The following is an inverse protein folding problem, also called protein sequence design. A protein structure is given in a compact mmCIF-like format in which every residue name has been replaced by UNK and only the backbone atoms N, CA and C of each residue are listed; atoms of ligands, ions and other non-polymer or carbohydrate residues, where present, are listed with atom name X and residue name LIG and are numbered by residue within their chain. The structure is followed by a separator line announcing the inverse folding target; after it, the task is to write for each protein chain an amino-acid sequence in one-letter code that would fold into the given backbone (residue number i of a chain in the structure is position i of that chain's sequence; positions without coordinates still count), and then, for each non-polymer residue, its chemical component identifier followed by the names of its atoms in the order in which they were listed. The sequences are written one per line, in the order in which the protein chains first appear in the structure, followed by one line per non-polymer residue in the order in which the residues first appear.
data_IF_205242229969
#
_entry.id   IF_205242229969
#
_cell.length_a   1.000
_cell.length_b   1.000
_cell.length_c   1.000
_cell.angle_alpha   90.00
_cell.angle_beta   90.00
_cell.angle_gamma   90.00
#
_symmetry.space_group_name_H-M   'P 1'
#
loop_
_entity.id
_entity.type
_entity.pdbx_description
1 polymer ?
#
# COMPACT_ATOMS: atom_id res chain seq x y z
N UNK A 1 -30.98 -66.79 48.17
CA UNK A 1 -32.09 -66.01 49.28
C UNK A 1 -33.14 -65.54 48.00
N UNK A 2 -34.36 -66.03 48.66
CA UNK A 2 -35.88 -65.19 48.95
C UNK A 2 -35.78 -63.73 47.34
N UNK A 3 -36.90 -64.03 47.58
CA UNK A 3 -38.14 -64.83 47.06
C UNK A 3 -39.28 -64.19 46.34
N UNK A 4 -40.21 -64.92 45.61
CA UNK A 4 -41.33 -65.32 45.40
C UNK A 4 -42.48 -63.80 44.53
N UNK A 5 -42.78 -64.48 43.45
CA UNK A 5 -44.10 -64.16 42.73
C UNK A 5 -45.24 -63.00 43.22
N UNK A 6 -45.62 -62.23 42.28
CA UNK A 6 -47.61 -62.35 42.70
C UNK A 6 -47.95 -61.88 41.28
N UNK A 7 -48.79 -62.90 40.66
CA UNK A 7 -49.79 -62.91 39.62
C UNK A 7 -51.18 -61.52 39.77
N UNK A 8 -52.32 -61.26 39.16
CA UNK A 8 -52.97 -60.57 38.90
C UNK A 8 -53.27 -59.51 37.80
N UNK A 9 -54.30 -59.24 37.01
CA UNK A 9 -56.03 -59.44 37.09
C UNK A 9 -56.17 -59.78 35.28
N UNK A 10 -56.85 -61.11 34.72
CA UNK A 10 -57.56 -61.48 33.66
C UNK A 10 -58.07 -60.04 32.84
N UNK A 11 -58.10 -59.81 31.57
CA UNK A 11 -59.41 -59.85 30.51
C UNK A 11 -59.45 -60.10 29.18
N UNK A 12 -60.10 -60.84 28.69
CA UNK A 12 -60.40 -60.11 27.32
C UNK A 12 -61.47 -59.30 27.45
N UNK A 13 -61.64 -58.26 25.92
CA UNK A 13 -62.39 -58.85 25.08
C UNK A 13 -62.34 -57.15 24.25
N UNK A 14 -63.07 -57.65 22.85
CA UNK A 14 -62.63 -57.12 21.71
C UNK A 14 -63.46 -55.80 21.42
N UNK A 15 -63.11 -54.62 20.69
CA UNK A 15 -63.66 -53.46 20.67
C UNK A 15 -63.08 -53.01 18.86
N UNK A 16 -63.79 -52.94 18.12
CA UNK A 16 -62.98 -52.72 16.79
C UNK A 16 -63.83 -51.18 16.93
N UNK A 17 -61.98 -50.76 15.75
CA UNK A 17 -61.91 -49.09 15.81
C UNK A 17 -60.77 -49.11 14.51
N UNK A 18 -61.72 -49.04 13.49
CA UNK A 18 -60.55 -48.35 11.75
C UNK A 18 -60.65 -47.18 12.31
N UNK A 19 -59.81 -46.44 13.20
CA UNK A 19 -59.12 -45.19 12.70
C UNK A 19 -58.04 -45.22 11.83
N UNK A 20 -58.23 -44.71 10.46
CA UNK A 20 -57.40 -44.46 9.78
C UNK A 20 -56.29 -42.80 10.50
N UNK A 21 -55.45 -43.60 9.95
CA UNK A 21 -53.78 -42.62 10.45
C UNK A 21 -53.95 -41.53 9.35
N UNK A 22 -54.84 -40.51 9.67
CA UNK A 22 -54.78 -39.48 8.71
C UNK A 22 -53.58 -38.98 7.97
N UNK A 23 -53.69 -39.08 6.92
CA UNK A 23 -52.52 -38.40 5.82
C UNK A 23 -52.30 -37.16 6.31
N UNK A 24 -51.41 -37.10 7.10
CA UNK A 24 -50.63 -35.68 7.31
C UNK A 24 -50.58 -35.35 5.75
N UNK A 25 -51.07 -34.88 5.21
CA UNK A 25 -50.50 -33.74 4.06
C UNK A 25 -49.55 -33.08 4.52
N UNK A 26 -48.29 -33.12 4.65
CA UNK A 26 -47.16 -32.65 4.87
C UNK A 26 -47.32 -31.77 3.64
N UNK A 27 -47.36 -30.13 3.93
CA UNK A 27 -47.62 -29.52 2.61
C UNK A 27 -46.80 -29.51 2.15
N UNK A 28 -46.25 -29.40 0.78
CA UNK A 28 -45.18 -29.75 -0.35
C UNK A 28 -44.12 -28.44 -0.01
N UNK A 29 -42.91 -29.17 0.29
CA UNK A 29 -41.91 -28.41 0.81
C UNK A 29 -41.80 -27.01 -0.07
N UNK A 30 -41.78 -25.90 0.82
CA UNK A 30 -41.43 -24.41 -0.28
C UNK A 30 -40.39 -24.40 -0.90
N UNK A 31 -40.51 -25.15 -1.90
CA UNK A 31 -38.62 -24.75 -2.70
C UNK A 31 -38.50 -23.34 -2.85
N UNK A 32 -37.16 -22.63 -2.52
CA UNK A 32 -36.81 -21.84 -2.84
C UNK A 32 -36.39 -21.39 -4.13
N UNK A 33 -37.02 -21.15 -5.30
CA UNK A 33 -35.85 -20.94 -6.68
C UNK A 33 -35.00 -20.36 -5.87
N UNK A 34 -34.04 -20.70 -6.85
CA UNK A 34 -32.85 -20.19 -6.99
C UNK A 34 -32.42 -19.50 -8.25
N UNK A 35 -31.23 -18.51 -7.96
CA UNK A 35 -30.99 -17.49 -9.75
C UNK A 35 -30.98 -18.17 -10.73
N UNK A 36 -31.05 -17.62 -12.06
CA UNK A 36 -30.82 -18.45 -13.29
C UNK A 36 -29.80 -17.92 -14.14
N UNK A 37 -28.80 -18.41 -15.04
CA UNK A 37 -27.84 -17.53 -15.98
C UNK A 37 -27.16 -17.18 -15.37
N UNK A 38 -26.82 -17.54 -14.30
CA UNK A 38 -25.48 -17.07 -13.29
C UNK A 38 -24.45 -17.27 -14.95
N UNK A 39 -23.43 -16.31 -14.93
CA UNK A 39 -22.12 -16.24 -16.06
C UNK A 39 -21.48 -15.45 -15.49
N UNK A 40 -20.22 -15.32 -15.64
CA UNK A 40 -18.78 -14.66 -15.84
C UNK A 40 -18.34 -13.94 -16.61
N UNK A 41 -17.93 -13.22 -17.29
CA UNK A 41 -17.07 -12.40 -18.16
C UNK A 41 -15.82 -12.07 -17.66
N UNK A 42 -14.82 -11.98 -18.13
CA UNK A 42 -13.12 -12.00 -17.66
C UNK A 42 -12.81 -10.94 -18.74
N UNK A 43 -12.35 -9.64 -18.21
CA UNK A 43 -11.57 -8.61 -19.10
C UNK A 43 -10.51 -8.01 -18.08
N UNK A 44 -9.12 -8.76 -18.09
CA UNK A 44 -7.93 -8.56 -17.09
C UNK A 44 -7.71 -9.32 -16.28
N UNK A 45 -7.75 -9.04 -14.98
CA UNK A 45 -8.50 -9.54 -13.93
C UNK A 45 -9.59 -8.95 -13.26
N UNK A 46 -10.60 -8.88 -13.78
CA UNK A 46 -11.54 -8.16 -13.88
C UNK A 46 -13.08 -9.34 -14.35
N UNK A 47 -13.56 -9.76 -12.83
CA UNK A 47 -14.81 -10.67 -13.35
C UNK A 47 -16.38 -10.23 -13.04
N UNK A 48 -16.48 -9.71 -14.11
CA UNK A 48 -18.41 -9.14 -14.17
C UNK A 48 -18.72 -10.48 -13.83
N UNK A 49 -19.77 -10.94 -12.85
CA UNK A 49 -21.01 -11.86 -12.79
C UNK A 49 -22.00 -11.42 -13.40
N UNK A 50 -22.73 -12.18 -13.43
CA UNK A 50 -24.43 -11.41 -14.51
C UNK A 50 -25.79 -12.69 -13.75
N UNK A 51 -26.74 -12.56 -13.68
CA UNK A 51 -27.47 -13.35 -13.12
C UNK A 51 -29.28 -13.29 -13.30
N UNK A 52 -29.59 -13.72 -12.97
CA UNK A 52 -31.37 -13.26 -12.96
C UNK A 52 -32.10 -13.92 -11.75
N UNK A 53 -32.21 -12.77 -11.06
CA UNK A 53 -33.17 -12.80 -9.79
C UNK A 53 -34.85 -13.91 -9.92
N UNK A 54 -34.97 -14.86 -8.74
CA UNK A 54 -36.19 -15.52 -9.28
C UNK A 54 -37.18 -14.44 -8.64
N UNK A 55 -38.69 -15.27 -8.99
CA UNK A 55 -39.70 -14.26 -8.55
C UNK A 55 -39.54 -14.36 -7.08
N UNK A 56 -40.14 -13.41 -6.28
CA UNK A 56 -40.44 -12.73 -4.87
C UNK A 56 -38.95 -13.15 -3.76
N UNK A 57 -37.91 -13.36 -4.83
CA UNK A 57 -36.31 -12.99 -3.60
C UNK A 57 -36.61 -11.58 -3.48
N UNK A 58 -35.66 -10.97 -2.09
CA UNK A 58 -35.69 -9.65 -1.25
C UNK A 58 -33.87 -9.54 -1.63
N UNK A 59 -33.34 -10.85 -1.63
CA UNK A 59 -31.77 -10.08 -2.24
C UNK A 59 -31.39 -11.07 -2.82
N UNK A 60 -29.87 -11.01 -2.59
CA UNK A 60 -28.91 -12.44 -2.86
C UNK A 60 -28.12 -12.56 -1.53
N UNK A 61 -27.33 -13.66 -1.97
CA UNK A 61 -25.66 -13.86 -1.15
C UNK A 61 -24.99 -14.53 -2.19
N UNK A 62 -23.75 -14.16 -2.97
CA UNK A 62 -22.56 -13.92 -2.89
C UNK A 62 -21.92 -14.36 -2.57
N UNK A 63 -21.07 -15.82 -2.92
CA UNK A 63 -19.84 -16.26 -2.17
C UNK A 63 -18.76 -16.17 -2.99
N UNK A 64 -17.69 -16.69 -2.79
CA UNK A 64 -15.87 -16.53 -3.88
C UNK A 64 -15.69 -17.71 -2.95
N UNK A 65 -14.97 -19.18 -3.79
CA UNK A 65 -14.53 -20.16 -3.28
C UNK A 65 -12.96 -19.63 -4.48
N UNK A 66 -11.83 -19.36 -3.22
CA UNK A 66 -10.43 -19.57 -3.46
C UNK A 66 -9.70 -19.97 -2.82
N UNK A 67 -8.26 -20.42 -3.09
CA UNK A 67 -7.46 -20.83 -2.54
C UNK A 67 -6.87 -20.92 -0.52
N UNK A 68 -7.74 -19.57 -0.54
CA UNK A 68 -7.67 -19.49 0.85
C UNK A 68 -9.18 -20.05 1.77
N UNK A 69 -10.21 -20.25 0.86
CA UNK A 69 -11.68 -20.71 1.61
C UNK A 69 -12.66 -20.07 0.63
N UNK A 70 -13.81 -20.30 0.87
CA UNK A 70 -15.07 -19.56 1.20
C UNK A 70 -15.40 -18.67 1.60
N UNK A 71 -15.40 -17.43 0.59
CA UNK A 71 -15.42 -15.78 1.29
C UNK A 71 -17.02 -15.22 0.75
N UNK A 72 -18.05 -14.41 1.80
CA UNK A 72 -19.16 -14.00 1.12
C UNK A 72 -18.76 -12.32 0.83
N UNK A 73 -18.75 -12.27 -0.72
CA UNK A 73 -19.22 -11.30 -1.28
C UNK A 73 -20.10 -9.56 -1.45
N UNK A 74 -20.99 -10.93 -1.05
CA UNK A 74 -22.50 -10.12 -0.72
C UNK A 74 -23.71 -10.71 -0.11
N UNK A 75 -24.37 -9.99 0.96
CA UNK A 75 -25.17 -11.05 2.05
C UNK A 75 -25.89 -9.94 2.36
N UNK A 76 -26.65 -9.28 1.26
CA UNK A 76 -28.10 -8.41 1.73
C UNK A 76 -29.72 -8.36 1.04
N UNK A 77 -30.14 -7.79 1.67
CA UNK A 77 -31.99 -7.92 0.98
C UNK A 77 -31.68 -6.34 -0.07
N UNK A 78 -31.07 -6.80 -0.72
CA UNK A 78 -31.30 -5.78 -2.11
C UNK A 78 -31.16 -6.96 -3.38
N UNK A 79 -31.36 -6.57 -4.29
CA UNK A 79 -31.37 -7.31 -5.85
C UNK A 79 -30.68 -7.00 -6.78
N UNK A 80 -29.48 -7.57 -6.63
CA UNK A 80 -28.71 -7.17 -7.55
C UNK A 80 -29.06 -8.21 -8.45
N UNK A 81 -28.31 -8.17 -9.97
CA UNK A 81 -28.15 -9.20 -10.87
C UNK A 81 -26.56 -9.06 -11.68
N UNK A 82 -25.54 -8.17 -11.30
CA UNK A 82 -24.40 -7.99 -11.65
C UNK A 82 -23.29 -7.89 -10.30
N UNK A 83 -22.48 -8.51 -10.38
CA UNK A 83 -21.00 -8.06 -9.57
C UNK A 83 -19.65 -8.11 -10.68
N UNK A 84 -19.10 -7.25 -9.99
CA UNK A 84 -17.66 -6.77 -10.67
C UNK A 84 -16.72 -7.11 -9.12
N UNK A 85 -15.98 -8.35 -9.38
CA UNK A 85 -14.89 -8.80 -8.51
C UNK A 85 -13.75 -8.32 -9.58
N UNK A 86 -13.06 -7.37 -8.85
CA UNK A 86 -12.17 -6.38 -9.48
C UNK A 86 -11.16 -7.19 -8.65
N UNK A 87 -9.91 -7.24 -9.83
CA UNK A 87 -8.33 -7.47 -9.72
C UNK A 87 -8.34 -9.48 -8.79
N UNK A 88 -8.76 -9.93 -9.47
CA UNK A 88 -8.91 -11.24 -8.18
C UNK A 88 -7.57 -12.11 -8.36
N UNK A 89 -7.86 -13.08 -7.91
CA UNK A 89 -6.34 -13.49 -8.19
C UNK A 89 -6.85 -14.54 -8.94
N UNK A 90 -5.18 -14.60 -9.70
CA UNK A 90 -4.49 -15.18 -11.12
C UNK A 90 -4.55 -16.46 -10.70
N UNK A 91 -4.29 -17.56 -11.87
CA UNK A 91 -3.50 -19.13 -12.11
C UNK A 91 -4.30 -19.84 -11.21
N UNK A 92 -5.61 -20.02 -10.50
CA UNK A 92 -6.15 -20.81 -9.27
C UNK A 92 -7.40 -20.64 -10.10
N UNK A 93 -8.66 -21.46 -9.63
CA UNK A 93 -9.86 -21.89 -9.96
C UNK A 93 -10.63 -21.01 -9.14
N UNK A 94 -11.46 -19.72 -9.80
CA UNK A 94 -12.47 -19.34 -8.32
C UNK A 94 -13.65 -19.90 -8.74
N UNK A 95 -14.43 -20.04 -7.49
CA UNK A 95 -15.41 -20.94 -7.90
C UNK A 95 -16.85 -19.57 -7.31
N UNK A 96 -17.52 -19.01 -7.83
CA UNK A 96 -18.78 -17.99 -7.49
C UNK A 96 -20.06 -18.84 -7.12
N UNK A 97 -20.46 -18.39 -6.12
CA UNK A 97 -21.62 -18.66 -5.82
C UNK A 97 -22.56 -18.38 -5.86
N UNK A 98 -24.02 -17.96 -6.41
CA UNK A 98 -25.17 -16.93 -5.95
C UNK A 98 -25.81 -17.41 -5.56
N UNK A 99 -26.78 -17.25 -4.41
CA UNK A 99 -28.53 -17.72 -3.79
C UNK A 99 -29.15 -16.49 -3.54
N UNK A 100 -30.38 -16.54 -4.21
CA UNK A 100 -31.03 -15.98 -3.58
C UNK A 100 -32.04 -16.33 -2.12
N UNK A 101 -32.27 -14.86 -1.82
CA UNK A 101 -32.68 -14.25 -0.53
C UNK A 101 -34.28 -14.84 -0.59
N UNK A 102 -35.14 -14.86 0.74
CA UNK A 102 -36.65 -14.53 0.35
C UNK A 102 -36.76 -13.91 2.09
N UNK A 103 -38.30 -13.18 2.50
CA UNK A 103 -38.72 -12.62 3.27
C UNK A 103 -38.93 -13.41 4.25
N UNK A 104 -39.43 -14.47 4.39
CA UNK A 104 -39.37 -15.51 5.02
C UNK A 104 -37.98 -16.39 5.81
N UNK A 105 -36.99 -15.76 5.76
CA UNK A 105 -35.39 -16.25 5.91
C UNK A 105 -34.90 -17.21 4.82
N UNK A 106 -35.82 -17.71 3.85
CA UNK A 106 -35.09 -19.07 3.18
C UNK A 106 -34.07 -18.40 2.41
N UNK A 107 -32.82 -19.36 2.40
CA UNK A 107 -31.89 -18.92 0.87
C UNK A 107 -31.95 -20.50 -0.66
N UNK A 108 -32.00 -19.82 -1.18
CA UNK A 108 -32.37 -20.77 -2.27
C UNK A 108 -30.79 -21.60 -2.36
N UNK A 109 -30.49 -22.92 -2.61
CA UNK A 109 -29.51 -23.87 -3.42
C UNK A 109 -28.56 -22.38 -4.11
N UNK A 110 -27.25 -22.98 -4.45
CA UNK A 110 -26.63 -22.19 -5.57
C UNK A 110 -26.72 -22.20 -6.85
N UNK A 111 -26.74 -21.03 -7.50
CA UNK A 111 -26.03 -21.23 -8.90
C UNK A 111 -25.01 -20.83 -8.94
N UNK A 112 -23.53 -21.87 -9.49
CA UNK A 112 -22.65 -21.37 -9.34
C UNK A 112 -21.76 -21.55 -10.84
N UNK A 113 -20.86 -20.56 -10.88
CA UNK A 113 -19.61 -20.86 -12.05
C UNK A 113 -18.47 -20.27 -11.41
N UNK A 114 -17.17 -21.36 -12.49
CA UNK A 114 -15.94 -21.44 -12.21
C UNK A 114 -15.28 -20.88 -13.10
N UNK A 115 -14.02 -19.62 -12.74
CA UNK A 115 -13.10 -19.09 -13.47
C UNK A 115 -11.98 -19.13 -13.33
N UNK A 116 -11.00 -19.41 -13.96
CA UNK A 116 -9.44 -19.84 -13.73
C UNK A 116 -9.28 -18.33 -14.69
N UNK A 117 -8.72 -17.17 -13.71
CA UNK A 117 -8.17 -16.05 -14.38
C UNK A 117 -6.26 -16.32 -14.60
N UNK A 118 -6.18 -17.14 -15.90
CA UNK A 118 -4.76 -16.87 -16.88
C UNK A 118 -4.01 -15.60 -16.49
N UNK A 119 -3.16 -15.44 -16.38
CA UNK A 119 -2.66 -13.86 -15.89
C UNK A 119 -0.98 -14.00 -15.54
N UNK A 120 0.00 -13.10 -16.14
CA UNK A 120 1.21 -13.16 -15.99
C UNK A 120 1.85 -11.95 -15.04
N UNK A 121 1.55 -12.23 -13.92
CA UNK A 121 2.34 -10.36 -13.33
C UNK A 121 3.47 -10.35 -14.26
N UNK A 122 3.22 -9.03 -14.53
CA UNK A 122 4.37 -8.06 -15.35
C UNK A 122 4.21 -6.87 -14.76
N UNK A 123 5.21 -6.90 -13.54
CA UNK A 123 4.57 -5.48 -12.78
C UNK A 123 5.66 -4.36 -12.96
N UNK A 124 5.10 -3.12 -13.39
CA UNK A 124 5.72 -2.28 -13.67
C UNK A 124 6.34 -1.24 -12.58
N UNK A 125 7.18 -0.63 -13.20
CA UNK A 125 7.50 0.90 -12.03
C UNK A 125 6.56 2.08 -12.24
N UNK A 126 5.49 2.70 -11.13
CA UNK A 126 4.99 3.67 -11.43
C UNK A 126 5.23 4.70 -10.68
N UNK A 127 5.11 6.36 -11.46
CA UNK A 127 5.49 7.71 -11.21
C UNK A 127 3.65 8.28 -10.78
N UNK A 128 2.87 8.50 -9.74
CA UNK A 128 2.35 9.00 -9.18
C UNK A 128 2.22 10.47 -8.98
N UNK A 129 1.82 11.36 -10.05
CA UNK A 129 1.38 13.01 -9.63
C UNK A 129 0.26 13.49 -9.04
N UNK A 130 0.01 14.65 -8.67
CA UNK A 130 -1.14 15.19 -8.49
C UNK A 130 -1.73 15.83 -9.61
N UNK A 131 -1.61 15.71 -10.58
CA UNK A 131 -2.14 16.46 -12.33
C UNK A 131 -2.33 14.75 -12.70
N UNK A 132 -3.40 15.52 -14.34
CA UNK A 132 -3.86 14.65 -14.96
C UNK A 132 -2.65 14.08 -16.06
N UNK A 133 -1.46 14.93 -16.05
CA UNK A 133 -0.80 14.64 -17.26
C UNK A 133 0.70 15.76 -16.97
N UNK A 134 1.50 14.70 -17.42
CA UNK A 134 2.71 15.50 -17.05
C UNK A 134 2.92 17.00 -17.74
N UNK A 135 2.24 16.79 -18.91
CA UNK A 135 2.51 19.09 -19.30
C UNK A 135 1.66 19.82 -18.00
N UNK A 136 0.53 19.45 -17.14
CA UNK A 136 0.05 20.16 -15.97
C UNK A 136 0.91 20.47 -14.86
N UNK A 137 1.89 20.30 -14.82
CA UNK A 137 2.95 19.83 -13.70
C UNK A 137 3.61 21.14 -13.99
N UNK A 138 3.36 22.37 -13.05
CA UNK A 138 4.21 23.56 -12.74
C UNK A 138 4.93 23.51 -11.85
N UNK A 139 5.48 22.98 -11.27
CA UNK A 139 6.87 22.75 -10.96
C UNK A 139 8.06 22.29 -11.69
N UNK A 140 8.79 23.17 -11.74
CA UNK A 140 10.42 22.75 -13.01
C UNK A 140 10.65 21.37 -12.28
N UNK A 141 10.93 21.19 -10.59
CA UNK A 141 11.73 19.73 -10.39
C UNK A 141 10.95 18.65 -10.44
N UNK A 142 9.58 18.78 -10.40
CA UNK A 142 8.58 17.62 -10.66
C UNK A 142 8.39 17.35 -11.62
N UNK A 143 8.43 17.88 -12.48
CA UNK A 143 8.34 17.96 -14.27
C UNK A 143 9.82 17.62 -14.68
N UNK A 144 10.83 18.08 -14.50
CA UNK A 144 12.31 17.56 -14.57
C UNK A 144 12.37 15.71 -14.05
N UNK A 145 11.84 15.80 -13.05
CA UNK A 145 11.64 14.33 -12.50
C UNK A 145 10.87 13.67 -13.04
N UNK A 146 9.61 13.69 -13.93
CA UNK A 146 8.81 13.13 -14.43
C UNK A 146 9.08 12.77 -15.75
N UNK A 147 9.83 13.88 -16.45
CA UNK A 147 10.06 13.75 -17.79
C UNK A 147 11.83 12.95 -17.77
N UNK A 148 12.33 12.70 -17.09
CA UNK A 148 13.45 11.82 -16.73
C UNK A 148 12.97 10.19 -16.57
N UNK A 149 12.12 10.21 -15.94
CA UNK A 149 10.85 8.96 -15.42
C UNK A 149 10.62 8.47 -16.88
N UNK A 150 9.74 9.48 -17.29
CA UNK A 150 9.36 8.58 -18.51
C UNK A 150 10.49 7.60 -19.97
N UNK A 151 11.71 8.73 -19.87
CA UNK A 151 12.82 8.60 -20.89
C UNK A 151 13.58 7.25 -19.90
N UNK A 152 13.60 7.33 -18.87
CA UNK A 152 14.52 5.93 -18.43
C UNK A 152 13.95 5.12 -18.10
N UNK A 153 12.67 5.00 -17.81
CA UNK A 153 11.51 3.66 -17.74
C UNK A 153 10.81 3.50 -18.59
N UNK A 154 10.67 3.20 -19.96
CA UNK A 154 9.69 3.49 -20.93
C UNK A 154 8.76 2.50 -21.06
N UNK A 155 8.63 1.51 -20.24
CA UNK A 155 7.80 0.43 -19.67
C UNK A 155 6.86 0.95 -18.49
N UNK A 156 7.78 2.01 -17.62
CA UNK A 156 6.95 2.72 -16.47
C UNK A 156 5.66 3.32 -16.66
N UNK A 157 4.82 3.74 -15.55
CA UNK A 157 3.46 4.44 -16.22
C UNK A 157 3.23 5.74 -15.05
N UNK A 158 3.22 6.72 -16.10
CA UNK A 158 2.61 8.05 -15.25
C UNK A 158 1.45 7.60 -14.74
N UNK A 159 1.27 7.47 -13.58
CA UNK A 159 -0.41 7.24 -12.51
C UNK A 159 -0.97 8.78 -11.97
N UNK A 160 -2.14 8.96 -12.04
CA UNK A 160 -2.50 9.83 -11.76
C UNK A 160 -4.02 9.83 -10.66
N UNK A 161 -4.52 10.86 -9.93
CA UNK A 161 -5.97 10.57 -8.99
C UNK A 161 -7.03 9.40 -9.94
N UNK A 162 -7.34 9.79 -10.97
CA UNK A 162 -7.62 8.62 -11.84
C UNK A 162 -7.56 7.18 -11.52
N UNK A 163 -6.08 6.68 -11.40
CA UNK A 163 -5.77 5.48 -11.29
C UNK A 163 -5.74 5.35 -9.85
N UNK A 164 -5.77 5.52 -8.67
CA UNK A 164 -6.29 5.23 -7.50
C UNK A 164 -6.85 4.29 -6.89
N UNK A 165 -7.89 4.03 -8.01
CA UNK A 165 -8.77 2.89 -7.61
C UNK A 165 -8.64 1.49 -7.85
N UNK A 166 -6.95 1.35 -8.78
CA UNK A 166 -6.22 0.48 -9.12
C UNK A 166 -5.03 0.28 -9.03
N UNK A 167 -4.47 0.53 -8.20
CA UNK A 167 -3.27 0.61 -7.44
C UNK A 167 -2.70 -1.07 -6.68
N UNK A 168 -2.67 -1.33 -7.71
CA UNK A 168 -2.29 -2.87 -6.88
C UNK A 168 -0.37 -3.54 -7.05
N UNK A 169 -0.22 -4.24 -6.22
CA UNK A 169 1.55 -4.87 -6.35
C UNK A 169 2.05 -5.28 -7.22
N UNK A 170 1.13 -6.41 -7.70
CA UNK A 170 1.55 -7.21 -8.57
C UNK A 170 1.16 -6.45 -10.25
N UNK A 171 0.82 -5.69 -10.59
CA UNK A 171 0.14 -4.02 -12.00
C UNK A 171 1.97 -3.38 -11.44
N UNK A 172 1.95 -3.18 -10.37
CA UNK A 172 2.89 -1.97 -10.44
C UNK A 172 3.99 -2.08 -8.97
N UNK A 173 5.00 -2.69 -9.15
CA UNK A 173 5.90 -2.91 -7.73
C UNK A 173 6.24 -2.19 -7.41
N UNK A 174 6.42 -0.42 -7.70
CA UNK A 174 6.94 0.22 -7.23
C UNK A 174 5.98 1.20 -7.54
N UNK A 175 5.87 2.48 -6.93
CA UNK A 175 5.70 3.34 -7.04
C UNK A 175 6.07 4.83 -6.51
N UNK A 176 6.43 5.91 -7.31
CA UNK A 176 7.65 6.93 -7.10
C UNK A 176 6.25 8.10 -7.29
N UNK A 177 6.86 8.95 -5.66
CA UNK A 177 5.80 10.52 -5.16
C UNK A 177 7.30 11.23 -4.93
N UNK A 178 7.44 12.54 -5.92
CA UNK A 178 7.62 13.24 -5.62
C UNK A 178 7.07 14.38 -5.30
N UNK A 179 7.09 15.51 -4.65
CA UNK A 179 6.39 16.69 -4.69
C UNK A 179 7.62 17.65 -3.95
N UNK A 180 7.81 18.99 -4.61
CA UNK A 180 8.38 19.96 -4.71
C UNK A 180 7.99 20.74 -4.27
N UNK A 181 8.22 21.99 -3.64
CA UNK A 181 6.64 23.12 -3.66
C UNK A 181 7.60 24.38 -2.80
N UNK A 182 7.56 25.41 -3.35
CA UNK A 182 7.78 27.07 -2.63
C UNK A 182 7.31 27.15 -1.99
N UNK A 183 7.17 27.56 -0.63
CA UNK A 183 5.88 28.02 0.64
C UNK A 183 5.10 26.97 0.81
N UNK A 184 5.33 25.94 0.58
CA UNK A 184 4.57 24.85 1.33
C UNK A 184 4.73 24.72 2.72
N UNK A 185 3.38 24.40 3.27
CA UNK A 185 3.54 24.68 4.90
C UNK A 185 3.99 22.72 5.63
N UNK A 186 4.94 22.86 6.24
CA UNK A 186 5.17 21.65 7.23
C UNK A 186 3.74 21.07 7.48
N UNK A 187 3.67 19.48 7.21
CA UNK A 187 2.23 19.14 7.61
C UNK A 187 1.85 18.22 6.33
N UNK A 188 1.73 16.78 6.98
CA UNK A 188 1.29 15.87 5.49
C UNK A 188 -0.22 16.06 5.70
N UNK A 189 -0.86 16.73 5.95
CA UNK A 189 -2.24 17.42 5.87
C UNK A 189 -2.30 18.51 4.99
N UNK A 190 -0.93 19.47 4.81
CA UNK A 190 -0.66 20.28 3.99
C UNK A 190 -0.46 20.18 2.41
N UNK A 191 0.20 18.71 2.02
CA UNK A 191 0.19 18.04 0.81
C UNK A 191 -0.28 18.62 0.24
N UNK A 192 -0.31 18.57 -1.40
CA UNK A 192 -1.13 18.61 -2.43
C UNK A 192 -2.76 17.51 -2.78
N UNK A 193 -3.71 17.85 -2.57
CA UNK A 193 -5.28 17.37 -1.93
C UNK A 193 -5.37 16.06 -2.51
N UNK A 194 -4.93 16.01 -3.44
CA UNK A 194 -5.31 14.35 -4.57
C UNK A 194 -3.82 13.68 -4.12
N UNK A 195 -3.02 13.79 -3.17
CA UNK A 195 -2.60 12.29 -1.97
C UNK A 195 -2.90 12.75 -0.96
N UNK A 196 -3.58 13.86 -0.27
CA UNK A 196 -4.46 13.75 1.22
C UNK A 196 -5.63 13.69 1.37
N UNK A 197 -6.47 12.99 0.22
CA UNK A 197 -7.84 12.66 0.44
C UNK A 197 -7.73 11.63 0.85
N UNK A 198 -8.84 11.14 1.48
CA UNK A 198 -9.17 10.21 2.32
C UNK A 198 -9.07 9.03 1.50
N UNK A 199 -9.53 9.19 -0.22
CA UNK A 199 -9.28 8.25 -1.37
C UNK A 199 -7.75 7.90 -1.44
N UNK A 200 -6.81 9.03 -1.76
CA UNK A 200 -5.49 8.37 -1.72
C UNK A 200 -4.50 8.05 -0.99
N UNK A 201 -4.70 8.79 0.33
CA UNK A 201 -4.47 8.20 1.59
C UNK A 201 -4.88 6.45 2.04
N UNK A 202 -6.12 6.19 1.94
CA UNK A 202 -6.88 4.93 1.73
C UNK A 202 -6.25 3.58 0.54
N UNK A 203 -5.79 3.99 -0.59
CA UNK A 203 -5.30 3.58 -1.61
C UNK A 203 -3.61 3.17 -1.62
N UNK A 204 -2.92 4.42 -1.21
CA UNK A 204 -1.80 4.42 -0.87
C UNK A 204 -1.47 3.40 0.38
N UNK A 205 -1.95 3.68 1.11
CA UNK A 205 -1.74 3.01 2.05
C UNK A 205 -2.37 1.26 2.37
N UNK A 206 -3.04 0.91 1.31
CA UNK A 206 -3.87 -0.48 0.65
C UNK A 206 -2.48 -1.04 0.38
N UNK A 207 -1.92 -0.28 -0.62
CA UNK A 207 -0.88 -0.77 -1.84
C UNK A 207 0.38 -1.13 -0.80
N UNK A 208 0.58 -0.51 -0.05
CA UNK A 208 1.97 -0.72 0.65
C UNK A 208 1.58 -2.06 1.83
N UNK A 209 0.50 -1.90 2.23
CA UNK A 209 -0.02 -3.32 3.21
C UNK A 209 -0.04 -4.48 2.68
N UNK A 210 -0.31 -4.35 0.94
CA UNK A 210 -0.52 -5.41 0.09
C UNK A 210 0.79 -6.42 -0.69
N UNK A 211 2.13 -5.09 -0.26
CA UNK A 211 3.54 -5.40 -0.88
C UNK A 211 3.90 -4.48 -1.62
N UNK A 212 2.84 -3.64 -2.27
CA UNK A 212 3.88 -2.42 -2.92
C UNK A 212 4.92 -1.66 -2.02
N UNK A 213 5.48 -1.25 -3.29
CA UNK A 213 6.82 -0.24 -2.68
C UNK A 213 6.89 0.96 -3.04
N UNK A 214 7.17 1.50 -2.16
CA UNK A 214 6.81 3.40 -2.41
C UNK A 214 8.89 3.56 -2.49
N UNK A 215 8.87 5.16 -3.59
CA UNK A 215 10.17 6.56 -3.57
C UNK A 215 9.35 7.29 -3.35
N UNK A 216 9.51 8.19 -1.75
CA UNK A 216 9.33 9.11 -1.26
C UNK A 216 10.22 10.18 -1.62
N UNK A 217 9.96 11.08 -2.34
CA UNK A 217 11.15 12.15 -2.32
C UNK A 217 10.62 14.06 -1.84
N UNK A 218 11.31 14.39 -1.46
CA UNK A 218 11.05 16.15 -0.67
C UNK A 218 10.14 15.86 -0.26
N UNK A 219 9.34 16.65 -0.16
CA UNK A 219 8.18 16.91 0.85
C UNK A 219 7.35 15.18 1.05
N UNK A 220 7.34 14.51 0.08
CA UNK A 220 6.24 13.69 0.00
C UNK A 220 6.95 12.77 1.12
N UNK A 221 8.12 12.77 1.56
CA UNK A 221 8.34 11.95 2.83
C UNK A 221 7.72 11.86 3.72
N UNK A 222 6.49 12.84 4.56
CA UNK A 222 5.47 13.41 5.21
C UNK A 222 4.22 12.00 5.37
N UNK A 223 4.58 11.39 3.80
CA UNK A 223 3.13 10.62 3.25
C UNK A 223 3.60 9.30 4.07
N UNK A 224 4.34 8.63 4.88
CA UNK A 224 4.74 7.85 5.58
C UNK A 224 4.15 7.93 7.11
N UNK A 225 3.49 9.31 7.32
CA UNK A 225 2.35 9.79 8.43
C UNK A 225 1.08 9.46 7.90
N UNK A 226 1.01 10.08 7.03
CA UNK A 226 -0.58 9.86 6.28
C UNK A 226 -1.00 8.40 6.36
N UNK A 227 -0.20 7.40 5.85
CA UNK A 227 -0.96 6.09 5.62
C UNK A 227 -0.23 5.53 6.96
N UNK A 228 0.02 6.04 7.42
CA UNK A 228 0.34 5.17 8.85
C UNK A 228 1.24 4.27 9.25
N UNK A 229 2.35 4.36 8.26
CA UNK A 229 3.56 3.33 8.12
C UNK A 229 4.30 3.37 9.14
N UNK A 230 4.60 4.84 9.71
CA UNK A 230 5.39 5.20 10.91
C UNK A 230 3.81 6.19 11.72
N UNK A 231 4.26 6.11 13.30
CA UNK A 231 3.12 7.43 14.48
C UNK A 231 3.65 8.78 13.75
N UNK A 232 2.89 9.97 13.60
CA UNK A 232 3.06 11.04 13.64
C UNK A 232 3.73 11.43 14.97
N UNK A 233 4.27 11.38 15.80
CA UNK A 233 5.52 11.54 17.14
C UNK A 233 6.69 11.73 16.31
N UNK A 234 7.34 10.28 15.31
CA UNK A 234 8.11 10.72 14.45
C UNK A 234 7.70 10.84 12.90
N UNK A 235 6.84 12.24 12.90
CA UNK A 235 7.07 13.04 11.37
C UNK A 235 8.13 13.83 10.96
N UNK A 236 8.92 14.00 9.99
CA UNK A 236 9.57 14.89 9.37
C UNK A 236 9.86 16.17 11.06
N UNK A 237 11.08 16.38 11.23
CA UNK A 237 11.69 17.13 12.20
C UNK A 237 12.16 18.59 11.29
N UNK A 238 12.68 18.46 10.34
CA UNK A 238 13.97 19.22 9.71
C UNK A 238 13.15 19.58 8.25
N UNK A 239 12.93 21.05 8.40
CA UNK A 239 11.72 21.36 7.32
C UNK A 239 11.98 22.44 6.46
N UNK A 240 11.86 22.94 5.69
CA UNK A 240 12.31 24.12 4.65
C UNK A 240 11.42 24.01 3.58
N UNK A 241 11.06 25.03 2.67
CA UNK A 241 10.10 25.58 1.28
C UNK A 241 10.10 26.44 1.49
N UNK A 242 11.38 26.83 1.02
CA UNK A 242 12.29 28.64 0.34
C UNK A 242 11.31 28.88 -0.38
N UNK A 243 12.14 29.81 -0.80
CA UNK A 243 12.77 29.86 -2.43
C UNK A 243 13.85 30.25 -3.06
N UNK A 244 14.91 29.17 -1.84
CA UNK A 244 16.21 29.03 -2.28
C UNK A 244 17.04 30.62 -2.40
N UNK A 245 18.33 30.31 -2.99
CA UNK A 245 19.24 31.36 -2.63
C UNK A 245 20.63 30.83 -3.70
N UNK A 246 21.54 31.80 -3.70
CA UNK A 246 22.24 31.36 -4.57
C UNK A 246 23.47 30.99 -3.57
N UNK A 247 24.16 29.72 -3.53
CA UNK A 247 25.23 28.84 -3.14
C UNK A 247 26.72 29.14 -3.97
N UNK A 248 27.80 29.06 -2.80
CA UNK A 248 28.74 28.73 -3.35
C UNK A 248 29.66 27.02 -3.45
N UNK A 249 28.83 26.38 -1.97
CA UNK A 249 29.83 25.25 -2.05
C UNK A 249 28.56 23.84 -2.67
N UNK A 250 29.03 22.87 -2.31
CA UNK A 250 28.44 21.83 -2.68
C UNK A 250 27.35 21.16 -1.45
N UNK A 251 26.70 20.56 -2.01
CA UNK A 251 25.73 19.87 -1.51
C UNK A 251 25.58 18.55 -1.43
N UNK A 252 25.83 18.21 -0.26
CA UNK A 252 26.08 16.25 -0.51
C UNK A 252 25.58 15.21 0.65
N UNK A 253 25.38 14.30 0.43
CA UNK A 253 25.08 12.98 1.49
C UNK A 253 26.00 11.86 2.10
N UNK A 254 26.02 11.80 3.02
CA UNK A 254 26.51 10.97 4.04
C UNK A 254 25.88 9.49 4.54
N UNK A 255 26.51 8.30 3.71
CA UNK A 255 26.48 7.18 4.09
C UNK A 255 26.63 6.43 5.12
N UNK A 256 28.18 7.03 5.74
CA UNK A 256 28.82 6.80 6.97
C UNK A 256 28.00 7.17 8.30
N UNK A 257 26.80 6.65 8.94
CA UNK A 257 25.82 7.76 10.06
C UNK A 257 26.49 7.73 10.78
N UNK A 258 27.01 8.62 11.75
CA UNK A 258 27.95 9.22 13.17
C UNK A 258 29.22 9.20 12.60
N UNK A 259 29.70 9.59 11.52
CA UNK A 259 31.19 9.45 10.79
C UNK A 259 32.12 9.77 11.91
N UNK A 260 31.76 10.83 12.59
CA UNK A 260 32.40 11.39 13.62
C UNK A 260 32.74 10.75 15.25
N UNK A 261 31.91 9.79 14.93
CA UNK A 261 31.70 9.33 16.35
C UNK A 261 32.36 8.15 16.60
N UNK A 262 32.06 6.86 17.96
CA UNK A 262 32.85 6.04 18.25
C UNK A 262 32.48 5.16 17.71
N UNK A 263 30.99 4.42 17.26
CA UNK A 263 30.74 3.60 16.49
C UNK A 263 29.53 3.65 15.45
N UNK A 264 30.34 3.95 14.35
CA UNK A 264 30.06 4.61 13.09
C UNK A 264 29.15 3.50 12.39
N UNK A 265 28.23 3.76 11.43
CA UNK A 265 27.32 2.79 10.74
C UNK A 265 27.81 2.90 8.89
N UNK A 266 28.09 2.11 8.13
CA UNK A 266 28.90 2.09 6.82
C UNK A 266 27.49 1.32 5.65
N UNK A 267 26.47 2.38 5.84
CA UNK A 267 25.82 2.09 4.60
C UNK A 267 26.27 2.39 2.72
N UNK A 268 27.51 2.58 2.52
CA UNK A 268 27.96 2.88 1.36
C UNK A 268 27.59 1.71 0.35
N UNK A 269 27.76 0.26 1.02
CA UNK A 269 27.36 -0.80 0.00
C UNK A 269 26.17 -1.32 -0.26
N UNK A 270 24.97 -0.10 0.39
CA UNK A 270 23.28 -0.46 -0.42
C UNK A 270 23.22 -0.24 -1.48
N UNK A 271 22.53 -0.58 -2.28
CA UNK A 271 22.24 -0.54 -3.42
C UNK A 271 21.76 0.43 -3.84
N UNK A 272 21.23 1.45 -3.27
CA UNK A 272 21.01 2.91 -3.82
C UNK A 272 21.96 4.03 -3.99
N UNK A 273 23.22 3.45 -3.32
CA UNK A 273 24.63 3.92 -3.71
C UNK A 273 25.61 3.55 -4.68
N UNK A 274 24.87 2.52 -5.51
CA UNK A 274 25.91 1.53 -6.36
C UNK A 274 26.54 2.65 -7.73
N UNK A 275 27.59 2.74 -7.89
CA UNK A 275 27.87 3.56 -8.79
C UNK A 275 28.00 5.17 -8.43
N UNK A 276 27.65 5.99 -7.45
CA UNK A 276 27.97 7.38 -7.10
C UNK A 276 28.80 7.60 -7.26
N UNK A 277 29.62 9.47 -7.43
CA UNK A 277 30.41 9.72 -7.65
C UNK A 277 30.60 10.87 -6.35
N UNK A 278 31.61 9.83 -5.92
CA UNK A 278 32.49 10.56 -4.35
C UNK A 278 32.73 11.95 -4.26
N UNK A 279 32.59 12.65 -3.06
CA UNK A 279 32.78 13.91 -2.95
C UNK A 279 33.59 14.15 -1.91
N UNK A 280 34.75 14.53 -2.03
CA UNK A 280 36.03 14.97 -1.19
C UNK A 280 35.98 16.25 -0.36
N UNK A 281 34.60 17.23 -0.26
CA UNK A 281 35.12 18.71 0.48
C UNK A 281 34.72 18.20 2.31
N UNK A 282 34.88 17.32 2.19
CA UNK A 282 34.69 16.97 3.55
C UNK A 282 35.99 15.90 4.31
N UNK A 283 36.36 15.67 5.37
CA UNK A 283 37.31 14.76 5.92
C UNK A 283 37.21 13.02 5.46
N UNK A 284 35.59 13.63 5.57
CA UNK A 284 35.42 11.67 5.66
C UNK A 284 34.56 11.47 3.66
N UNK A 285 33.95 10.72 2.90
CA UNK A 285 33.45 10.07 2.10
C UNK A 285 32.32 10.52 1.75
N UNK A 286 31.84 11.45 1.41
CA UNK A 286 30.29 12.04 0.72
C UNK A 286 29.55 11.72 -0.70
N UNK A 287 28.41 11.76 -1.02
CA UNK A 287 28.09 11.87 -2.59
C UNK A 287 27.63 13.34 -2.69
N UNK A 288 28.35 14.01 -3.71
CA UNK A 288 27.63 14.78 -4.01
C UNK A 288 26.30 14.99 -4.75
N UNK A 289 25.13 15.63 -4.60
CA UNK A 289 23.99 15.45 -5.04
C UNK A 289 23.15 17.35 -6.10
N UNK A 290 24.26 18.03 -4.96
CA UNK A 290 23.84 19.13 -5.84
C UNK A 290 24.88 20.31 -5.55
N UNK A 291 25.22 21.31 -6.72
CA UNK A 291 26.78 22.33 -7.05
C UNK A 291 26.34 23.85 -6.74
N UNK A 292 27.54 24.01 -6.65
CA UNK A 292 27.57 25.75 -6.81
C UNK A 292 26.07 26.75 -7.97
N UNK A 293 25.07 27.13 -7.54
CA UNK A 293 23.85 27.10 -8.46
C UNK A 293 23.07 27.81 -7.54
N UNK A 294 21.44 28.73 -8.04
CA UNK A 294 20.76 28.72 -7.43
C UNK A 294 19.65 27.10 -6.94
N UNK A 295 19.74 27.68 -5.61
CA UNK A 295 19.17 26.07 -4.57
C UNK A 295 17.94 26.45 -4.30
N UNK A 296 17.00 26.04 -3.84
CA UNK A 296 15.72 25.92 -3.40
C UNK A 296 15.80 25.63 -1.74
N UNK A 297 16.75 24.75 -0.96
CA UNK A 297 16.73 24.19 0.47
C UNK A 297 15.15 24.34 0.86
N UNK A 298 14.62 22.88 0.30
CA UNK A 298 13.66 22.32 0.25
C UNK A 298 13.66 20.92 0.98
N UNK A 299 13.72 21.09 2.82
CA UNK A 299 13.94 19.79 3.68
C UNK A 299 12.71 19.08 3.80
N UNK A 300 13.41 17.69 3.87
CA UNK A 300 11.62 16.97 4.59
C UNK A 300 12.33 15.94 5.30
N UNK A 301 13.35 15.87 6.22
CA UNK A 301 14.19 15.20 7.30
C UNK A 301 13.85 15.23 8.41
N UNK A 302 14.40 14.19 9.52
CA UNK A 302 14.22 13.56 10.52
C UNK A 302 15.24 14.20 11.47
N UNK A 303 14.64 14.83 12.56
CA UNK A 303 15.35 15.48 13.26
C UNK A 303 15.19 14.29 14.94
N UNK A 304 16.22 13.36 15.10
CA UNK A 304 16.17 12.32 15.76
C UNK A 304 16.35 12.54 16.96
N UNK A 305 16.85 13.84 17.69
CA UNK A 305 16.88 14.27 18.85
C UNK A 305 15.29 14.78 19.34
N UNK A 306 14.94 15.51 18.59
CA UNK A 306 13.54 15.93 18.88
C UNK A 306 12.30 14.88 19.41
N UNK A 307 12.32 13.35 19.81
CA UNK A 307 11.61 12.77 19.59
C UNK A 307 11.64 12.14 21.65
N UNK A 308 12.44 12.16 21.98
CA UNK A 308 12.84 11.95 23.38
C UNK A 308 12.60 10.10 23.19
N UNK A 309 13.97 10.03 22.21
CA UNK A 309 14.43 8.58 22.49
C UNK A 309 15.03 7.86 23.42
N UNK A 310 16.04 8.88 23.88
CA UNK A 310 16.80 8.22 25.25
C UNK A 310 15.81 7.63 26.32
N UNK A 311 14.44 8.11 26.37
CA UNK A 311 13.57 7.83 27.48
C UNK A 311 12.60 6.35 26.94
N UNK A 312 12.25 6.46 25.51
CA UNK A 312 11.55 5.84 25.16
C UNK A 312 12.35 4.08 24.71
N UNK A 313 13.90 4.34 24.69
CA UNK A 313 14.39 3.44 24.53
C UNK A 313 15.68 3.43 24.48
N UNK A 314 15.94 3.20 26.21
CA UNK A 314 17.28 3.76 26.97
C UNK A 314 18.39 2.70 26.10
N UNK A 315 17.83 1.61 25.76
CA UNK A 315 19.07 0.54 25.52
C UNK A 315 19.70 0.50 23.99
N UNK A 316 19.07 1.48 23.30
CA UNK A 316 19.54 1.53 21.50
C UNK A 316 20.94 1.54 21.72
N UNK A 317 21.84 2.78 22.59
CA UNK A 317 23.04 3.30 22.30
C UNK A 317 23.20 4.45 21.76
N UNK A 318 22.22 4.87 21.01
CA UNK A 318 22.36 6.33 20.32
C UNK A 318 20.94 6.52 19.46
N UNK A 319 20.04 7.76 18.75
CA UNK A 319 18.83 8.21 18.74
C UNK A 319 18.87 7.65 17.32
N UNK A 320 19.55 6.98 16.33
CA UNK A 320 19.27 6.33 15.29
C UNK A 320 18.80 5.06 15.54
N UNK A 321 19.86 4.04 16.17
CA UNK A 321 19.50 2.45 16.87
C UNK A 321 18.09 2.66 16.42
N UNK A 322 17.61 3.93 17.79
CA UNK A 322 16.30 3.91 18.56
C UNK A 322 15.64 3.96 17.62
N UNK A 323 15.81 4.79 17.27
CA UNK A 323 14.19 5.59 15.78
C UNK A 323 14.48 4.08 14.66
N UNK A 324 15.32 3.26 14.39
CA UNK A 324 15.30 2.54 13.45
C UNK A 324 14.79 1.40 14.16
N UNK A 325 14.73 1.03 15.42
CA UNK A 325 14.06 -0.35 16.26
C UNK A 325 12.61 0.35 16.50
N UNK A 326 12.17 1.72 16.99
CA UNK A 326 10.95 2.18 16.94
C UNK A 326 9.61 2.07 15.69
N UNK A 327 10.82 2.32 14.50
CA UNK A 327 10.09 2.87 13.54
C UNK A 327 9.76 1.10 12.29
N UNK A 328 11.31 0.23 12.56
CA UNK A 328 11.33 -0.70 11.84
C UNK A 328 12.06 -0.67 10.38
N UNK A 329 13.36 0.53 10.14
CA UNK A 329 14.04 1.22 9.32
C UNK A 329 15.02 0.95 9.74
N UNK A 330 16.16 1.48 8.42
CA UNK A 330 17.31 2.10 8.47
C UNK A 330 17.59 3.49 7.54
N UNK A 331 18.40 3.92 8.41
CA UNK A 331 18.72 5.24 7.97
C UNK A 331 20.25 5.20 7.34
N UNK A 332 19.84 5.38 6.18
CA UNK A 332 20.98 4.98 4.79
C UNK A 332 21.89 6.30 4.49
N UNK A 333 21.12 7.67 4.98
CA UNK A 333 21.85 8.59 4.53
C UNK A 333 21.55 9.56 5.89
N UNK A 334 22.59 10.98 5.85
CA UNK A 334 22.57 12.18 6.18
C UNK A 334 22.78 13.22 5.63
N UNK A 335 22.81 14.45 5.73
CA UNK A 335 23.65 15.82 5.34
C UNK A 335 25.42 15.58 5.62
N UNK A 336 25.75 15.53 4.38
CA UNK A 336 27.34 15.29 4.05
C UNK A 336 28.10 16.27 5.35
N UNK A 337 28.02 17.10 5.66
CA UNK A 337 28.55 17.83 7.18
C UNK A 337 28.29 17.07 8.54
N UNK A 338 27.13 16.46 8.38
CA UNK A 338 26.65 15.50 10.11
C UNK A 338 27.64 14.06 10.36
N UNK A 339 28.57 14.21 11.32
CA UNK A 339 29.37 13.43 11.63
C UNK A 339 28.98 12.80 12.81
N UNK A 340 27.43 13.25 13.49
CA UNK A 340 26.77 12.58 14.57
C UNK A 340 25.42 11.71 13.98
N UNK A 341 24.52 11.55 15.19
CA UNK A 341 23.44 10.76 15.19
C UNK A 341 22.19 11.62 15.08
N UNK A 342 22.57 12.96 15.09
CA UNK A 342 21.50 14.04 15.39
C UNK A 342 20.23 14.15 14.19
N UNK A 343 20.26 13.23 12.96
CA UNK A 343 19.05 13.29 12.42
C UNK A 343 19.21 12.32 10.88
N UNK A 344 18.13 11.87 9.99
CA UNK A 344 18.05 11.24 9.19
C UNK A 344 17.80 12.03 8.05
N UNK A 345 18.52 11.83 6.62
CA UNK A 345 17.98 12.45 5.29
C UNK A 345 17.59 11.52 4.48
N UNK A 346 17.84 9.90 4.46
CA UNK A 346 17.38 9.28 3.99
C UNK A 346 17.05 8.30 4.59
N UNK A 347 15.85 7.46 4.87
CA UNK A 347 15.62 6.46 5.50
C UNK A 347 15.03 5.08 4.50
N UNK A 348 15.35 3.88 5.04
CA UNK A 348 14.29 2.79 4.39
C UNK A 348 13.76 2.31 5.70
N UNK A 349 11.86 1.91 5.36
CA UNK A 349 11.28 2.06 6.02
C UNK A 349 11.06 0.15 5.51
N UNK A 350 11.81 -0.65 6.40
CA UNK A 350 11.46 -2.18 5.82
C UNK A 350 10.45 -2.54 6.15
N UNK A 351 9.87 -3.52 5.61
CA UNK A 351 8.40 -4.57 5.56
C UNK A 351 8.34 -5.23 7.07
N UNK A 352 6.89 -5.02 7.57
CA UNK A 352 6.28 -5.59 8.48
C UNK A 352 5.35 -6.50 8.42
N UNK A 353 4.74 -7.40 9.16
CA UNK A 353 3.41 -8.17 9.04
C UNK A 353 1.81 -7.18 8.71
N UNK A 354 2.29 -5.68 9.51
CA UNK A 354 0.99 -4.87 8.84
C UNK A 354 1.42 -4.03 7.58
N UNK A 355 2.31 -4.11 7.18
CA UNK A 355 2.81 -3.11 5.80
C UNK A 355 4.31 -4.63 5.00
N UNK A 356 3.79 -4.61 4.60
CA UNK A 356 4.63 -5.93 3.03
C UNK A 356 5.44 -5.06 2.25
N UNK A 357 4.70 -4.10 2.33
CA UNK A 357 5.89 -3.03 1.01
C UNK A 357 6.99 -2.05 1.89
N UNK A 358 7.97 -2.06 1.68
CA UNK A 358 8.87 -1.36 1.63
C UNK A 358 9.02 0.35 1.11
N UNK A 359 9.46 1.13 1.92
CA UNK A 359 9.56 2.63 1.50
C UNK A 359 10.70 3.17 1.67
N UNK A 360 11.23 3.68 0.50
CA UNK A 360 12.67 4.46 0.72
C UNK A 360 12.12 5.86 0.67
N UNK A 361 12.94 6.56 1.44
CA UNK A 361 12.18 8.06 1.76
C UNK A 361 13.14 8.92 2.02
N UNK A 362 13.34 10.18 1.00
CA UNK A 362 14.51 11.26 0.54
C UNK A 362 14.37 12.38 0.97
N UNK A 363 14.63 13.10 2.04
CA UNK A 363 14.16 14.06 2.45
C UNK A 363 15.05 15.29 2.66
N UNK A 364 16.31 15.07 1.97
CA UNK A 364 17.43 16.40 2.11
C UNK A 364 17.49 17.01 0.80
N UNK A 365 17.47 18.42 0.84
CA UNK A 365 17.05 19.53 -0.20
C UNK A 365 17.92 19.14 -1.30
N UNK A 366 19.18 18.53 -1.04
CA UNK A 366 19.88 18.64 -2.12
C UNK A 366 20.07 17.77 -3.33
N UNK A 367 18.73 16.73 -2.55
CA UNK A 367 17.95 15.87 -4.01
C UNK A 367 17.30 17.27 -4.84
N UNK A 368 17.99 17.76 -5.75
CA UNK A 368 16.98 18.74 -6.69
C UNK A 368 17.03 18.57 -8.09
N UNK A 369 15.78 18.28 -9.16
CA UNK A 369 16.38 17.81 -9.73
C UNK A 369 16.38 19.05 -11.14
N UNK A 370 15.86 20.48 -10.89
CA UNK A 370 16.35 21.23 -12.00
C UNK A 370 16.86 22.77 -11.05
N UNK A 371 17.93 22.86 -10.64
CA UNK A 371 18.48 23.77 -10.55
C UNK A 371 17.98 25.76 -10.75
N UNK A 372 16.59 25.75 -11.22
CA UNK A 372 15.95 26.27 -11.62
C UNK A 372 16.66 27.06 -12.71
N UNK A 373 17.33 26.54 -13.51
CA UNK A 373 18.09 26.68 -14.99
C UNK A 373 19.40 26.95 -14.67
N UNK A 374 20.05 26.81 -13.82
CA UNK A 374 21.55 26.53 -13.59
C UNK A 374 21.89 24.79 -13.91
N UNK A 375 23.25 24.66 -14.16
CA UNK A 375 23.34 23.23 -14.23
C UNK A 375 24.18 22.61 -13.05
N UNK A 376 23.25 21.57 -12.66
CA UNK A 376 23.29 20.67 -11.36
C UNK A 376 24.80 20.04 -12.22
N UNK A 377 26.15 20.48 -11.09
CA UNK A 377 27.38 18.87 -11.70
C UNK A 377 27.06 17.67 -11.37
N UNK A 378 26.28 17.59 -10.70
CA UNK A 378 25.77 16.17 -9.89
C UNK A 378 24.93 15.89 -10.15
N UNK A 379 24.04 16.39 -11.15
CA UNK A 379 23.43 15.57 -11.40
C UNK A 379 22.88 14.28 -11.75
N UNK A 380 24.04 14.05 -12.83
CA UNK A 380 24.44 12.17 -12.82
C UNK A 380 24.20 11.59 -11.68
N UNK A 381 24.51 12.05 -10.43
CA UNK A 381 24.24 11.22 -8.91
C UNK A 381 22.86 11.20 -8.80
N UNK A 382 22.28 12.33 -8.78
CA UNK A 382 20.32 12.49 -8.45
C UNK A 382 20.04 11.24 -9.82
N UNK A 383 20.59 11.47 -10.43
CA UNK A 383 19.24 10.09 -11.59
C UNK A 383 19.87 8.52 -11.24
N UNK A 384 21.38 8.93 -10.90
CA UNK A 384 21.58 7.24 -11.08
C UNK A 384 21.41 6.94 -9.40
N UNK A 385 21.48 7.66 -8.48
CA UNK A 385 20.74 7.82 -7.21
C UNK A 385 19.17 7.20 -6.91
N UNK A 386 18.44 8.08 -7.68
CA UNK A 386 16.90 7.61 -8.02
C UNK A 386 16.87 6.46 -8.69
N UNK A 387 17.63 6.07 -10.16
CA UNK A 387 17.58 4.77 -10.97
C UNK A 387 17.92 3.78 -9.81
N UNK A 388 18.73 3.75 -8.66
CA UNK A 388 19.16 2.82 -7.81
C UNK A 388 18.27 2.56 -6.91
N UNK A 389 17.57 3.34 -6.51
CA UNK A 389 15.93 3.11 -5.46
C UNK A 389 15.14 2.48 -6.19
N UNK A 390 14.58 2.90 -7.45
CA UNK A 390 13.73 2.28 -8.47
C UNK A 390 13.93 0.53 -8.73
N UNK A 391 15.06 0.66 -9.01
CA UNK A 391 15.48 -0.70 -9.58
C UNK A 391 15.74 -1.76 -8.04
N UNK A 392 15.96 -1.22 -6.80
CA UNK A 392 16.07 -1.84 -5.96
C UNK A 392 14.96 -2.02 -5.02
N UNK A 393 13.86 -1.13 -5.65
CA UNK A 393 12.29 -1.63 -4.88
C UNK A 393 11.13 -1.89 -5.96
N UNK A 394 11.76 -2.20 -7.44
CA UNK A 394 10.42 -2.76 -8.26
C UNK A 394 10.89 -4.51 -8.52
#
# INVERSE_FOLDING_TARGET
MKKIYLSLVTALIVGMGFSSCSDVDIPSAVTSEKVSDLNADVAGRNVTLKWINPTGAIGVNLYKTDALGEHLLIGKDSLFTSYLDKHVAINQDLIYTVKARYVDGRVSDGQSVTKNVAYTANAKVGYLIPYNSVNDIEDDDEKAAATWFQKTYPNGVILTPADLDNLYPDEYSMIWIQIDRIGLAKGWNNLPSEFISNKAIAALKQYVQEGGNLLLTKQATQLSVAIGRISERFAPGIYSAGTGGVGTDNWTMQAVIGAGQSEPYDHRSHKAFEGLTINHDFAHETFGLEGPGMREDHNCMWDLNAYGLPQTSPNAGNVVKAFEGETNSTVLATWGHVEDYCCAGVIEFNPTANYAGRIIAIGLSAYEWEENGTTNIYQNNIERFTKNCIDYLK
#
